data_IF_023581822906
#
_entry.id   IF_023581822906
#
_cell.length_a   1.000
_cell.length_b   1.000
_cell.length_c   1.000
_cell.angle_alpha   90.00
_cell.angle_beta   90.00
_cell.angle_gamma   90.00
#
_symmetry.space_group_name_H-M   'P 1'
#
loop_
_entity.id
_entity.type
_entity.pdbx_description
1 polymer ?
#
# COMPACT_ATOMS: atom_id res chain seq x y z
N UNK A 1 -10.11 -14.55 -31.86
CA UNK A 1 -9.81 -13.19 -31.55
C UNK A 1 -9.80 -12.81 -30.41
N UNK A 2 -8.69 -12.57 -29.86
CA UNK A 2 -8.81 -11.83 -28.55
C UNK A 2 -8.69 -9.98 -28.84
N UNK A 3 -9.60 -9.60 -27.91
CA UNK A 3 -9.59 -8.33 -28.23
C UNK A 3 -8.63 -8.31 -26.95
N UNK A 4 -8.19 -7.14 -27.84
CA UNK A 4 -6.35 -6.55 -26.72
C UNK A 4 -6.60 -5.73 -25.39
N UNK A 5 -7.40 -6.15 -24.51
CA UNK A 5 -7.33 -5.45 -23.02
C UNK A 5 -6.39 -4.80 -22.77
N UNK A 6 -5.80 -3.62 -23.04
CA UNK A 6 -4.44 -3.07 -22.66
C UNK A 6 -5.14 -2.57 -21.58
N UNK A 7 -4.49 -3.26 -20.11
CA UNK A 7 -4.85 -3.09 -18.57
C UNK A 7 -4.63 -1.74 -18.05
N UNK A 8 -5.33 -1.02 -17.78
CA UNK A 8 -5.16 -0.11 -16.85
C UNK A 8 -4.23 -0.41 -15.37
N UNK A 9 -3.25 0.77 -14.84
CA UNK A 9 -3.45 0.54 -13.17
C UNK A 9 -4.24 0.64 -12.60
N UNK A 10 -5.74 0.21 -12.31
CA UNK A 10 -6.60 0.23 -11.51
C UNK A 10 -7.00 -0.50 -10.01
N UNK A 11 -5.81 0.38 -9.22
CA UNK A 11 -5.87 -0.39 -7.81
C UNK A 11 -7.04 0.25 -6.94
N UNK A 12 -7.00 -0.17 -5.91
CA UNK A 12 -8.04 0.15 -4.70
C UNK A 12 -7.22 1.13 -3.64
N UNK A 13 -6.11 1.59 -3.87
CA UNK A 13 -5.55 2.92 -3.39
C UNK A 13 -5.49 4.17 -4.08
N UNK A 14 -6.71 3.93 -5.38
CA UNK A 14 -6.74 4.86 -6.61
C UNK A 14 -5.88 5.48 -6.77
N UNK A 15 -4.18 5.31 -6.66
CA UNK A 15 -3.48 5.66 -7.70
C UNK A 15 -2.88 5.01 -8.90
N UNK A 16 -2.60 5.66 -9.49
CA UNK A 16 -2.05 5.15 -10.88
C UNK A 16 -0.70 5.18 -11.52
N UNK A 17 -0.11 5.54 -10.05
CA UNK A 17 2.10 4.98 -10.36
C UNK A 17 2.25 3.57 -10.58
N UNK A 18 3.32 3.42 -10.92
CA UNK A 18 3.53 1.96 -11.03
C UNK A 18 4.42 1.45 -10.07
N UNK A 19 4.35 0.75 -9.16
CA UNK A 19 5.33 -0.27 -8.25
C UNK A 19 6.26 -1.06 -8.98
N UNK A 20 7.50 -1.80 -8.37
CA UNK A 20 8.21 -3.01 -9.22
C UNK A 20 7.73 -4.06 -8.98
N UNK A 21 6.52 -4.08 -8.07
CA UNK A 21 5.54 -5.50 -8.05
C UNK A 21 4.11 -5.27 -8.32
N UNK A 22 3.66 -5.76 -9.45
CA UNK A 22 2.22 -5.44 -10.06
C UNK A 22 1.86 -6.89 -9.94
N UNK A 23 0.52 -6.82 -9.69
CA UNK A 23 -0.37 -7.82 -10.13
C UNK A 23 -1.39 -7.65 -10.76
N UNK A 24 -1.77 -8.83 -12.08
CA UNK A 24 -2.33 -9.04 -12.94
C UNK A 24 -3.58 -9.31 -12.73
N UNK A 25 -4.92 -8.71 -13.01
CA UNK A 25 -6.25 -9.38 -12.54
C UNK A 25 -6.48 -10.15 -13.78
N UNK A 26 -7.08 -11.49 -14.17
CA UNK A 26 -7.34 -12.27 -14.84
C UNK A 26 -9.17 -11.97 -15.40
N UNK A 27 -9.45 -11.59 -14.74
CA UNK A 27 -10.60 -11.63 -14.70
C UNK A 27 -11.09 -9.69 -15.44
N UNK A 28 -10.28 -9.06 -14.87
CA UNK A 28 -11.09 -7.46 -15.65
C UNK A 28 -9.31 -6.99 -16.30
N UNK A 29 -8.68 -7.46 -16.07
CA UNK A 29 -7.30 -7.16 -17.25
C UNK A 29 -6.67 -6.11 -16.76
N UNK A 30 -7.34 -5.32 -15.27
CA UNK A 30 -6.72 -4.28 -14.70
C UNK A 30 -5.02 -4.83 -14.46
N UNK A 31 -4.09 -3.88 -13.86
CA UNK A 31 -2.71 -4.02 -12.99
C UNK A 31 -3.41 -3.16 -11.57
N UNK A 32 -3.17 -3.76 -10.88
CA UNK A 32 -2.68 -3.25 -9.30
C UNK A 32 -1.71 -3.70 -8.30
N UNK A 33 -1.28 -2.37 -7.75
CA UNK A 33 0.21 -2.56 -6.78
C UNK A 33 -0.41 -4.36 -5.56
N UNK A 34 0.69 -5.25 -5.84
CA UNK A 34 0.76 -6.25 -5.23
C UNK A 34 0.41 -5.93 -3.54
N UNK A 35 0.72 -5.25 -3.15
CA UNK A 35 1.21 -4.13 -1.67
C UNK A 35 -0.40 -3.96 -1.34
N UNK A 36 -1.35 -3.31 -2.19
CA UNK A 36 -2.66 -3.00 -2.05
C UNK A 36 -3.50 -4.24 -2.00
N UNK A 37 -3.15 -5.00 -2.92
CA UNK A 37 -3.72 -6.53 -2.69
C UNK A 37 -4.01 -7.26 -1.62
N UNK A 38 -2.53 -7.11 -0.43
CA UNK A 38 -2.64 -7.54 0.95
C UNK A 38 -1.22 -8.54 0.54
N UNK A 39 -0.64 -8.65 -0.39
CA UNK A 39 0.49 -9.68 -0.42
C UNK A 39 2.14 -8.62 -0.70
N UNK A 40 2.88 -9.10 0.15
CA UNK A 40 4.30 -8.35 0.03
C UNK A 40 5.24 -8.55 -1.33
N UNK A 41 4.79 -9.56 -2.25
CA UNK A 41 5.51 -9.37 -3.72
C UNK A 41 4.51 -9.99 -4.28
N UNK A 42 4.77 -10.27 -5.77
CA UNK A 42 3.54 -10.48 -6.93
C UNK A 42 4.27 -11.87 -6.73
N UNK A 43 5.60 -12.29 -6.31
CA UNK A 43 5.90 -13.91 -5.91
C UNK A 43 5.14 -14.79 -5.09
N UNK A 44 4.55 -14.16 -3.89
CA UNK A 44 3.59 -14.96 -3.02
C UNK A 44 2.67 -15.50 -3.32
N UNK A 45 3.41 -16.97 -2.72
CA UNK A 45 2.47 -18.19 -3.07
C UNK A 45 1.32 -18.47 -3.00
N UNK A 46 0.27 -17.59 -2.65
CA UNK A 46 -1.03 -17.35 -2.05
C UNK A 46 -1.69 -16.48 -3.48
N UNK A 47 -0.56 -15.62 -4.12
CA UNK A 47 -1.52 -15.97 -5.67
C UNK A 47 -1.27 -16.52 -6.87
N UNK A 48 -2.59 -17.21 -7.07
CA UNK A 48 -2.78 -18.03 -8.22
C UNK A 48 -2.21 -16.88 -9.30
N UNK A 49 -1.26 -16.78 -10.01
CA UNK A 49 -0.93 -15.99 -11.19
C UNK A 49 -1.50 -16.32 -12.33
N UNK A 50 -2.19 -17.39 -12.84
CA UNK A 50 -3.43 -17.73 -13.69
C UNK A 50 -4.86 -17.11 -13.15
N UNK A 51 -5.30 -17.54 -12.38
CA UNK A 51 -6.89 -16.87 -12.19
C UNK A 51 -6.88 -16.18 -11.07
N UNK A 52 -6.02 -14.81 -10.59
CA UNK A 52 -5.91 -14.29 -9.42
C UNK A 52 -6.87 -13.13 -10.04
N UNK A 53 -8.07 -12.70 -8.98
CA UNK A 53 -9.02 -11.84 -8.76
C UNK A 53 -8.87 -10.97 -8.32
N UNK A 54 -9.25 -9.04 -9.04
CA UNK A 54 -9.05 -8.05 -8.00
C UNK A 54 -10.10 -8.03 -6.94
N UNK A 55 -10.15 -7.31 -5.72
CA UNK A 55 -11.42 -7.18 -5.06
C UNK A 55 -12.90 -6.21 -5.70
N UNK A 56 -12.76 -5.88 -6.80
CA UNK A 56 -13.20 -4.98 -7.55
C UNK A 56 -14.31 -6.31 -8.47
N UNK A 57 -13.39 -7.35 -9.00
CA UNK A 57 -14.20 -8.44 -9.44
C UNK A 57 -14.39 -9.44 -8.93
N UNK A 58 -14.74 -9.40 -7.14
CA UNK A 58 -15.18 -10.58 -6.12
C UNK A 58 -16.47 -10.15 -5.58
N UNK A 59 -16.41 -8.17 -6.06
CA UNK A 59 -17.57 -7.44 -5.33
C UNK A 59 -16.98 -7.27 -3.65
N UNK A 60 -16.03 -7.67 -3.39
CA UNK A 60 -16.17 -7.57 -2.07
C UNK A 60 -15.12 -6.13 -1.22
N UNK A 61 -15.43 -4.79 -2.00
CA UNK A 61 -14.67 -3.34 -1.96
C UNK A 61 -15.24 -2.80 -0.21
N UNK A 62 -15.20 -3.11 0.62
CA UNK A 62 -15.41 -2.06 1.46
C UNK A 62 -14.64 -0.84 1.51
N UNK A 63 -15.19 0.30 2.19
CA UNK A 63 -14.36 1.60 2.92
C UNK A 63 -13.13 1.37 3.33
N UNK A 64 -13.32 0.68 4.28
CA UNK A 64 -11.83 0.00 4.83
C UNK A 64 -10.89 -1.07 3.86
N UNK A 65 -11.39 -1.33 2.90
CA UNK A 65 -10.42 -2.01 2.08
C UNK A 65 -9.60 -1.05 1.26
N UNK A 66 -10.34 0.05 0.85
CA UNK A 66 -9.59 1.36 -0.05
C UNK A 66 -8.90 1.43 1.00
N UNK A 67 -8.91 1.96 2.47
CA UNK A 67 -8.34 2.50 3.50
C UNK A 67 -7.24 2.06 3.70
N UNK A 68 -7.30 0.62 4.02
CA UNK A 68 -6.24 -0.50 4.21
C UNK A 68 -5.19 -0.57 3.03
N UNK A 69 -5.93 -0.49 1.33
CA UNK A 69 -4.80 -0.47 0.31
C UNK A 69 -3.68 0.62 0.38
N UNK A 70 -4.36 1.95 0.59
CA UNK A 70 -3.23 2.90 0.27
C UNK A 70 -2.36 2.41 1.74
N UNK A 71 -3.04 2.14 3.17
CA UNK A 71 -1.94 2.22 4.16
C UNK A 71 -1.06 0.94 3.57
N UNK A 72 -1.26 0.29 3.35
CA UNK A 72 -0.33 -1.00 2.91
C UNK A 72 0.62 -0.51 2.18
N UNK A 73 0.64 0.36 0.86
CA UNK A 73 1.15 0.97 0.19
C UNK A 73 2.21 1.95 0.78
N UNK A 74 1.70 2.39 1.71
CA UNK A 74 2.46 3.45 3.17
C UNK A 74 3.55 2.66 3.44
N UNK A 75 3.00 1.56 4.29
CA UNK A 75 3.91 0.69 5.24
C UNK A 75 4.78 -0.25 4.60
N UNK A 76 4.92 -0.07 3.31
CA UNK A 76 5.44 -0.88 2.43
C UNK A 76 7.16 -0.23 2.23
N UNK A 77 6.38 1.26 1.81
CA UNK A 77 7.83 1.87 1.42
C UNK A 77 8.41 2.41 2.78
N UNK A 78 8.09 2.84 3.88
CA UNK A 78 8.54 3.22 4.82
C UNK A 78 9.15 2.20 5.48
N UNK A 79 8.95 0.96 5.75
CA UNK A 79 9.86 -0.26 6.22
C UNK A 79 11.00 -0.43 5.11
N UNK A 80 11.34 -0.30 3.75
CA UNK A 80 12.18 -0.13 3.14
C UNK A 80 12.97 1.40 3.01
N UNK A 81 12.35 2.28 3.09
CA UNK A 81 12.80 3.56 2.62
C UNK A 81 12.98 4.68 3.96
N UNK A 82 12.46 4.48 4.45
CA UNK A 82 12.37 5.05 6.40
C UNK A 82 11.31 6.38 5.71
N UNK A 83 10.69 6.96 6.66
CA UNK A 83 10.31 7.86 6.28
C UNK A 83 10.83 9.32 6.90
N UNK A 84 10.83 10.35 6.03
CA UNK A 84 12.23 11.57 5.77
C UNK A 84 11.22 12.26 6.42
N UNK A 85 9.59 12.63 5.69
CA UNK A 85 9.06 14.51 5.84
C UNK A 85 7.54 13.34 5.54
N UNK A 86 6.34 14.16 6.04
CA UNK A 86 4.74 13.80 5.21
C UNK A 86 5.22 15.17 4.16
N UNK A 87 5.89 16.01 3.45
CA UNK A 87 6.27 16.24 1.90
C UNK A 87 6.66 14.76 1.04
N UNK A 88 7.67 14.59 1.68
CA UNK A 88 8.47 13.40 0.68
C UNK A 88 7.52 12.52 1.15
N UNK A 89 7.39 12.02 1.54
CA UNK A 89 5.64 10.66 1.29
C UNK A 89 4.43 11.40 0.24
N UNK A 90 4.32 12.93 0.53
CA UNK A 90 3.26 13.10 -0.34
C UNK A 90 3.86 12.74 -1.40
N UNK A 91 5.30 13.45 -2.28
CA UNK A 91 5.87 13.63 -3.16
C UNK A 91 6.13 11.82 -3.96
N UNK A 92 6.73 11.01 -2.71
CA UNK A 92 6.82 10.09 -3.56
C UNK A 92 5.73 9.06 -3.85
N UNK A 93 4.57 9.26 -3.32
CA UNK A 93 3.33 8.53 -3.45
C UNK A 93 2.73 8.77 -4.86
N UNK A 94 2.69 10.36 -5.24
CA UNK A 94 1.57 11.15 -5.26
C UNK A 94 0.58 11.43 -5.12
N UNK A 95 0.58 11.78 -3.82
CA UNK A 95 -0.81 11.70 -2.94
C UNK A 95 -0.82 13.04 -2.23
N UNK A 96 -1.87 13.71 -1.62
CA UNK A 96 -2.01 15.29 -1.66
C UNK A 96 -1.65 15.63 -0.04
N UNK A 97 -1.02 16.36 0.71
CA UNK A 97 -0.53 16.76 1.71
C UNK A 97 -1.47 15.88 2.71
N UNK A 98 -2.94 16.34 2.89
CA UNK A 98 -3.80 15.84 3.83
C UNK A 98 -3.87 14.36 3.80
N UNK A 99 -3.78 13.55 3.15
CA UNK A 99 -3.52 12.00 3.10
C UNK A 99 -2.45 11.60 3.16
N UNK A 100 -1.34 12.78 3.12
CA UNK A 100 -0.42 12.22 3.49
C UNK A 100 0.15 12.09 5.16
N UNK A 101 -0.88 13.68 5.44
CA UNK A 101 -0.59 13.72 7.30
C UNK A 101 -1.62 13.00 7.76
N UNK A 102 -2.71 12.22 7.07
CA UNK A 102 -3.36 11.23 7.60
C UNK A 102 -2.98 9.80 7.67
N UNK A 103 -1.85 9.30 6.87
CA UNK A 103 -1.34 8.45 6.65
C UNK A 103 -0.71 8.48 7.93
N UNK A 104 0.52 9.41 7.93
CA UNK A 104 1.79 9.73 9.26
C UNK A 104 1.02 9.64 10.52
N UNK A 105 -0.01 10.19 10.54
CA UNK A 105 -0.44 9.79 11.90
C UNK A 105 -0.94 8.43 12.59
N UNK A 106 -2.05 8.28 11.90
CA UNK A 106 -2.31 6.33 11.60
C UNK A 106 -0.70 6.33 11.54
N UNK A 107 0.15 5.94 11.09
CA UNK A 107 1.27 4.95 11.79
C UNK A 107 1.81 5.46 12.83
N UNK A 108 1.70 6.43 13.21
CA UNK A 108 2.19 7.23 15.10
C UNK A 108 1.11 6.53 16.04
N UNK A 109 0.06 6.42 15.59
CA UNK A 109 -0.94 5.70 16.47
C UNK A 109 -1.20 4.36 16.55
N UNK A 110 -0.46 3.95 15.53
CA UNK A 110 0.11 2.52 15.50
C UNK A 110 1.14 1.94 15.91
N UNK A 111 1.85 2.92 16.36
CA UNK A 111 3.11 2.67 16.53
C UNK A 111 4.38 2.53 15.78
N UNK A 112 4.01 2.41 14.18
CA UNK A 112 4.96 2.04 12.96
C UNK A 112 5.82 2.74 13.10
N UNK A 113 5.34 4.15 13.91
CA UNK A 113 6.48 5.50 13.45
C UNK A 113 6.51 6.36 15.05
N UNK A 114 7.50 6.22 15.47
CA UNK A 114 7.95 7.38 16.71
C UNK A 114 7.99 8.89 15.94
N UNK A 115 7.50 10.12 16.89
CA UNK A 115 7.59 11.08 16.48
C UNK A 115 8.40 11.97 17.29
N UNK A 116 9.87 12.30 16.60
CA UNK A 116 10.74 13.22 17.79
C UNK A 116 10.70 14.52 17.61
N UNK A 117 10.58 14.93 18.44
CA UNK A 117 10.87 17.02 18.43
C UNK A 117 9.54 17.61 18.36
N UNK A 118 9.24 18.81 18.55
CA UNK A 118 8.43 19.64 18.29
C UNK A 118 8.44 21.35 17.09
N UNK A 119 7.50 21.38 17.05
CA UNK A 119 7.60 22.54 15.94
C UNK A 119 7.79 22.26 14.30
N UNK A 120 9.19 23.09 14.32
CA UNK A 120 9.77 23.02 12.84
C UNK A 120 11.01 21.51 12.69
N UNK A 121 11.26 21.32 14.38
CA UNK A 121 12.24 20.10 13.42
C UNK A 121 11.54 19.05 14.30
N UNK A 122 10.69 18.84 13.66
CA UNK A 122 10.06 16.88 13.86
C UNK A 122 10.83 16.27 12.70
N UNK A 123 11.04 14.80 12.94
CA UNK A 123 11.73 13.94 12.79
C UNK A 123 10.77 12.61 12.93
N UNK A 124 11.06 11.50 12.19
CA UNK A 124 10.17 10.22 11.78
C UNK A 124 10.82 9.19 12.37
N UNK A 125 10.74 8.46 13.10
CA UNK A 125 11.71 6.96 13.63
C UNK A 125 10.87 5.72 13.43
N UNK A 126 10.87 4.97 11.96
CA UNK A 126 10.28 3.75 11.56
C UNK A 126 10.54 2.86 12.82
N UNK A 127 9.99 2.06 13.17
CA UNK A 127 9.92 1.23 14.56
C UNK A 127 9.72 -0.35 13.90
N UNK A 128 10.96 -0.79 14.00
CA UNK A 128 10.86 -2.45 13.39
C UNK A 128 11.67 -3.07 14.25
N UNK A 129 10.94 -3.67 15.58
CA UNK A 129 10.90 -4.52 16.57
C UNK A 129 10.06 -5.88 15.75
N UNK A 130 10.40 -6.93 16.20
CA UNK A 130 9.40 -8.15 15.86
C UNK A 130 7.87 -7.84 16.39
N UNK A 131 7.36 -7.20 17.61
CA UNK A 131 5.94 -6.85 17.42
C UNK A 131 5.36 -6.37 16.29
N UNK A 132 6.31 -5.05 15.66
CA UNK A 132 5.61 -4.15 14.48
C UNK A 132 5.94 -5.14 13.56
N UNK A 133 6.31 -5.64 12.91
CA UNK A 133 7.17 -6.77 12.16
C UNK A 133 5.63 -7.61 12.20
N UNK A 134 5.41 -8.26 13.46
CA UNK A 134 4.07 -9.00 13.47
C UNK A 134 2.47 -8.39 13.35
N UNK A 135 2.94 -6.87 13.86
CA UNK A 135 1.32 -5.98 12.84
C UNK A 135 1.34 -5.79 11.87
N UNK A 136 2.89 -5.62 10.75
CA UNK A 136 2.81 -4.98 9.77
C UNK A 136 2.03 -6.45 8.73
N UNK A 137 2.54 -7.90 9.16
CA UNK A 137 1.94 -9.37 8.66
C UNK A 137 0.47 -9.50 8.78
N UNK A 138 -0.25 -8.65 10.07
CA UNK A 138 -1.67 -8.80 10.17
C UNK A 138 -2.28 -8.03 8.48
N UNK A 139 -1.86 -7.02 8.36
CA UNK A 139 -2.54 -6.21 7.07
C UNK A 139 -1.95 -6.87 5.74
N UNK A 140 -1.17 -7.54 5.37
CA UNK A 140 -0.75 -8.41 4.56
C UNK A 140 -0.93 -10.19 4.41
N UNK A 141 -2.01 -10.33 5.80
CA UNK A 141 -2.44 -11.76 5.78
C UNK A 141 -3.90 -12.25 4.82
N UNK A 142 -4.16 -11.22 3.60
CA UNK A 142 -5.21 -11.80 3.02
C UNK A 142 -4.90 -13.47 2.61
#
# INVERSE_FOLDING_TARGET
>A
MYLGIRGYIRCHCRLIGRDPHMIHCSSCGNWLHTVCCGFFSNEDKRISKETFSCFYCLGSITKADNANALFRRVLSIIYTEDLRSKAWLSSRLGITEWQSTKQTRRLANEGFVKVIGKHRAISYVVIKTQETKDKVKKYFGV
#
